data_IF_753353334744
#
_entry.id   IF_753353334744
#
_cell.length_a   1.000
_cell.length_b   1.000
_cell.length_c   1.000
_cell.angle_alpha   90.00
_cell.angle_beta   90.00
_cell.angle_gamma   90.00
#
_symmetry.space_group_name_H-M   'P 1'
#
loop_
_entity.id
_entity.type
_entity.pdbx_description
1 polymer ?
#
# COMPACT_ATOMS: atom_id res chain seq x y z
N UNK A 1 0.44 47.34 -21.41
CA UNK A 1 -0.55 47.78 -20.66
C UNK A 1 -0.17 46.42 -19.19
N UNK A 2 0.13 47.63 -17.99
CA UNK A 2 -0.38 47.74 -17.26
C UNK A 2 -0.79 46.30 -16.24
N UNK A 3 0.43 46.31 -15.43
CA UNK A 3 0.70 46.75 -14.13
C UNK A 3 -0.24 45.89 -12.95
N UNK A 4 0.46 44.89 -12.52
CA UNK A 4 0.53 44.68 -10.85
C UNK A 4 1.30 44.27 -10.28
N UNK A 5 2.93 45.05 -10.14
CA UNK A 5 3.60 44.54 -8.69
C UNK A 5 3.21 45.12 -7.96
N UNK A 6 2.80 44.36 -6.91
CA UNK A 6 3.60 44.82 -5.44
C UNK A 6 3.81 43.81 -4.03
N UNK A 7 5.14 43.72 -4.38
CA UNK A 7 6.04 43.99 -3.54
C UNK A 7 5.91 44.07 -1.73
N UNK A 8 5.20 43.72 -1.06
CA UNK A 8 5.17 44.39 0.51
C UNK A 8 6.53 44.05 1.03
N UNK A 9 7.17 45.84 0.61
CA UNK A 9 8.27 45.68 1.77
C UNK A 9 8.11 46.08 3.47
N UNK A 10 9.18 45.56 3.86
CA UNK A 10 9.71 46.23 4.73
C UNK A 10 8.88 45.90 6.64
N UNK A 11 9.55 44.91 7.59
CA UNK A 11 9.83 45.19 8.76
C UNK A 11 11.18 44.97 9.01
N UNK A 12 12.20 45.58 8.88
CA UNK A 12 13.77 45.92 9.25
C UNK A 12 13.88 46.92 10.05
N UNK A 13 14.01 46.98 11.30
CA UNK A 13 14.18 48.29 11.70
C UNK A 13 15.62 48.03 11.78
N UNK A 14 16.00 49.79 11.45
CA UNK A 14 17.66 50.40 11.41
C UNK A 14 17.82 50.98 12.91
N UNK A 15 19.03 50.91 13.18
CA UNK A 15 19.85 51.03 14.40
C UNK A 15 20.13 52.40 14.46
N UNK A 16 21.00 52.97 15.75
CA UNK A 16 21.15 54.19 15.40
C UNK A 16 20.17 55.62 16.46
N UNK A 17 20.49 55.97 17.85
CA UNK A 17 21.37 56.12 18.87
C UNK A 17 21.16 57.60 19.72
N UNK A 18 21.64 57.67 20.77
CA UNK A 18 21.86 58.98 22.08
C UNK A 18 19.98 59.55 22.31
N UNK A 19 19.97 60.05 23.60
CA UNK A 19 20.52 59.55 24.86
C UNK A 19 20.01 61.22 25.69
N UNK A 20 19.90 60.93 27.37
CA UNK A 20 19.60 61.55 28.37
C UNK A 20 19.02 61.22 29.75
N UNK A 21 19.92 61.19 30.50
CA UNK A 21 19.38 61.60 32.08
C UNK A 21 18.97 60.02 32.68
N UNK A 22 19.44 59.12 33.78
CA UNK A 22 20.26 60.18 34.92
C UNK A 22 19.80 59.97 36.31
N UNK A 23 20.12 59.39 37.11
CA UNK A 23 19.56 58.67 38.27
C UNK A 23 20.24 57.65 39.11
N UNK A 24 21.18 57.07 39.75
CA UNK A 24 21.90 56.10 40.74
C UNK A 24 20.91 56.84 42.40
N UNK A 25 20.24 55.85 43.03
CA UNK A 25 21.54 54.80 43.65
C UNK A 25 20.92 53.77 44.25
N UNK A 26 21.47 52.41 44.27
CA UNK A 26 21.78 51.31 44.55
C UNK A 26 20.84 51.01 45.98
N UNK A 27 20.38 50.12 46.05
CA UNK A 27 21.85 49.13 46.60
C UNK A 27 21.41 47.13 46.21
N UNK A 28 22.29 46.68 46.03
CA UNK A 28 23.37 45.52 46.52
C UNK A 28 22.30 44.15 46.18
N UNK A 29 23.13 43.35 45.24
CA UNK A 29 22.69 41.79 45.73
C UNK A 29 22.29 40.97 44.66
N UNK A 30 23.07 39.49 44.36
CA UNK A 30 22.22 38.40 43.34
C UNK A 30 22.76 38.54 41.76
N UNK A 31 23.64 39.06 41.23
CA UNK A 31 23.76 38.10 40.06
C UNK A 31 24.89 37.63 40.05
N UNK A 32 24.51 35.91 40.60
CA UNK A 32 25.67 35.01 39.99
C UNK A 32 25.42 33.20 39.81
N UNK A 33 23.79 33.33 39.67
CA UNK A 33 23.43 31.49 39.94
C UNK A 33 22.34 31.96 38.59
N UNK A 34 21.76 32.60 37.65
CA UNK A 34 21.12 33.10 36.12
C UNK A 34 21.50 32.43 34.71
N UNK A 35 23.66 32.36 35.32
CA UNK A 35 24.27 32.02 33.53
C UNK A 35 24.25 30.81 33.80
N UNK A 36 24.58 29.81 34.65
CA UNK A 36 24.58 28.41 34.54
C UNK A 36 23.45 27.28 34.62
N UNK A 37 22.25 28.14 35.23
CA UNK A 37 21.34 27.36 34.59
C UNK A 37 20.41 27.59 33.11
N UNK A 38 20.71 28.14 32.68
CA UNK A 38 20.69 28.47 31.18
C UNK A 38 21.55 27.97 30.34
N UNK A 39 22.50 27.89 30.59
CA UNK A 39 23.89 26.92 30.21
C UNK A 39 23.89 25.52 29.74
N UNK A 40 22.96 24.75 31.27
CA UNK A 40 22.62 23.48 31.64
C UNK A 40 21.13 23.39 30.90
N UNK A 41 20.14 24.34 30.99
CA UNK A 41 19.21 24.53 29.95
C UNK A 41 19.86 23.93 28.40
N UNK A 42 20.43 24.61 27.86
CA UNK A 42 20.81 25.01 26.38
C UNK A 42 21.64 23.86 26.13
N UNK A 43 22.16 22.79 27.27
CA UNK A 43 22.70 22.13 26.89
C UNK A 43 22.04 20.52 26.66
N UNK A 44 20.80 20.55 27.92
CA UNK A 44 19.83 19.79 27.40
C UNK A 44 19.27 19.67 26.24
N UNK A 45 18.95 20.88 26.13
CA UNK A 45 17.57 21.08 24.91
C UNK A 45 18.82 20.81 23.57
N UNK A 46 19.94 20.90 23.57
CA UNK A 46 20.87 20.51 22.55
C UNK A 46 20.64 18.64 22.48
N UNK A 47 21.05 18.35 23.07
CA UNK A 47 21.29 16.83 23.14
C UNK A 47 20.09 16.13 22.87
N UNK A 48 18.93 16.62 23.52
CA UNK A 48 17.56 16.26 23.02
C UNK A 48 16.94 16.59 21.72
N UNK A 49 17.77 17.33 21.48
CA UNK A 49 17.65 18.04 19.90
C UNK A 49 18.62 17.23 18.52
N UNK A 50 19.88 16.76 18.69
CA UNK A 50 20.72 15.78 18.51
C UNK A 50 20.26 14.48 18.62
N UNK A 51 19.20 13.93 19.61
CA UNK A 51 18.91 12.18 19.64
C UNK A 51 17.55 12.66 18.97
N UNK A 52 16.60 12.95 18.69
CA UNK A 52 15.57 13.59 17.77
C UNK A 52 15.49 14.07 16.54
N UNK A 53 17.12 14.32 16.35
CA UNK A 53 17.65 14.82 14.91
C UNK A 53 18.08 13.55 13.89
N UNK A 54 17.59 13.27 13.37
CA UNK A 54 18.05 12.51 12.13
C UNK A 54 19.13 13.16 11.45
N UNK A 55 20.40 12.29 11.48
CA UNK A 55 21.44 13.25 10.65
C UNK A 55 21.42 14.08 9.56
N UNK A 56 21.88 15.46 9.31
CA UNK A 56 21.33 15.79 8.06
C UNK A 56 21.68 15.35 6.43
N UNK A 57 22.62 14.26 6.52
CA UNK A 57 23.01 13.74 5.10
C UNK A 57 21.89 12.47 4.92
N UNK A 58 21.00 11.99 6.31
CA UNK A 58 20.47 11.00 5.95
C UNK A 58 18.90 11.89 5.65
N UNK A 59 18.72 12.74 5.98
CA UNK A 59 17.09 13.87 5.55
C UNK A 59 17.52 14.42 4.45
N UNK A 60 18.72 14.49 3.74
CA UNK A 60 18.53 15.20 2.38
C UNK A 60 18.84 13.71 1.48
N UNK A 61 19.03 12.51 2.09
CA UNK A 61 19.06 11.38 1.35
C UNK A 61 17.40 10.92 1.13
N UNK A 62 16.46 11.32 2.07
CA UNK A 62 15.06 11.12 2.14
C UNK A 62 14.35 12.27 1.35
N UNK A 63 14.59 13.17 1.17
CA UNK A 63 14.13 14.41 0.53
C UNK A 63 14.29 14.14 -1.08
N UNK A 64 15.54 13.61 -1.22
CA UNK A 64 16.07 13.41 -2.81
C UNK A 64 15.27 12.08 -3.28
N UNK A 65 15.14 10.89 -2.38
CA UNK A 65 14.27 10.02 -2.68
C UNK A 65 12.52 9.95 -2.82
N UNK A 66 11.98 10.49 -1.50
CA UNK A 66 10.59 11.40 -1.65
C UNK A 66 10.60 12.31 -2.98
N UNK A 67 10.93 13.54 -3.24
CA UNK A 67 11.30 13.94 -4.73
C UNK A 67 11.34 13.28 -6.18
N UNK A 68 12.15 11.85 -6.16
CA UNK A 68 12.44 11.12 -6.65
C UNK A 68 10.61 10.61 -7.01
N UNK A 69 10.47 9.89 -5.85
CA UNK A 69 8.83 9.08 -5.83
C UNK A 69 7.58 9.62 -6.45
N UNK A 70 7.74 10.91 -5.52
CA UNK A 70 6.99 12.36 -6.05
C UNK A 70 6.65 12.20 -7.60
N UNK A 71 8.20 12.49 -8.09
CA UNK A 71 8.06 12.48 -9.65
C UNK A 71 8.00 11.86 -10.53
N UNK A 72 8.04 10.35 -9.96
CA UNK A 72 7.63 9.02 -10.75
C UNK A 72 5.80 9.11 -10.59
N UNK A 73 5.43 9.39 -9.21
CA UNK A 73 4.03 9.27 -9.48
C UNK A 73 3.56 10.16 -10.35
N UNK A 74 3.51 11.79 -9.97
CA UNK A 74 3.46 12.45 -10.93
C UNK A 74 3.41 12.30 -12.39
N UNK A 75 4.86 11.71 -12.83
CA UNK A 75 4.60 11.59 -14.28
C UNK A 75 4.01 10.74 -14.52
N UNK A 76 3.56 9.42 -14.12
CA UNK A 76 3.48 8.07 -14.43
C UNK A 76 4.36 7.45 -14.81
N UNK A 77 5.64 7.43 -14.75
CA UNK A 77 6.81 6.92 -14.91
C UNK A 77 7.33 6.43 -13.59
N UNK A 78 6.43 5.53 -12.72
CA UNK A 78 7.39 4.10 -12.49
C UNK A 78 8.13 3.72 -12.97
N UNK A 79 9.24 3.54 -12.44
CA UNK A 79 10.67 2.42 -12.45
C UNK A 79 10.50 1.61 -13.30
N UNK A 80 10.33 1.52 -14.93
CA UNK A 80 10.14 0.18 -15.68
C UNK A 80 11.40 0.24 -16.16
N UNK A 81 11.99 -0.02 -15.03
CA UNK A 81 13.67 -0.25 -14.87
C UNK A 81 13.63 -1.59 -15.33
N UNK A 82 14.55 -1.80 -16.56
CA UNK A 82 14.29 -3.08 -17.45
C UNK A 82 13.00 -3.13 -18.13
N UNK A 83 13.48 -3.65 -19.57
CA UNK A 83 12.23 -3.44 -20.55
C UNK A 83 11.67 -5.28 -20.00
N UNK A 84 11.03 -4.96 -18.93
CA UNK A 84 10.27 -6.68 -18.61
C UNK A 84 9.62 -6.60 -20.13
N UNK A 85 9.61 -7.89 -21.19
CA UNK A 85 9.21 -7.62 -22.66
C UNK A 85 8.01 -7.70 -21.82
N UNK A 86 6.76 -6.44 -22.46
CA UNK A 86 5.81 -6.75 -22.24
C UNK A 86 5.08 -8.05 -22.55
N UNK A 87 4.12 -8.40 -21.66
CA UNK A 87 3.79 -10.06 -21.08
C UNK A 87 3.09 -10.33 -22.47
N UNK A 88 3.69 -11.46 -23.20
CA UNK A 88 2.88 -11.52 -24.41
C UNK A 88 1.63 -11.94 -24.10
N UNK A 89 0.63 -10.85 -24.98
CA UNK A 89 -0.72 -11.55 -24.68
C UNK A 89 -1.12 -12.53 -24.51
N UNK A 90 -1.05 -12.96 -23.46
CA UNK A 90 -2.01 -14.04 -23.46
C UNK A 90 -3.20 -14.06 -24.08
N UNK A 91 -3.63 -15.14 -25.44
CA UNK A 91 -4.56 -15.10 -25.81
C UNK A 91 -5.98 -15.84 -25.18
N UNK A 92 -6.86 -14.78 -24.61
CA UNK A 92 -7.64 -15.20 -24.06
C UNK A 92 -8.29 -15.95 -24.83
N UNK A 93 -8.43 -15.84 -26.26
CA UNK A 93 -9.77 -16.89 -26.90
C UNK A 93 -9.29 -18.21 -27.19
N UNK A 94 -7.88 -18.23 -27.65
CA UNK A 94 -7.44 -19.66 -27.46
C UNK A 94 -7.59 -20.08 -26.02
N UNK A 95 -7.45 -19.06 -25.07
CA UNK A 95 -7.67 -20.32 -23.90
C UNK A 95 -8.93 -20.68 -23.02
N UNK A 96 -9.99 -19.91 -23.61
CA UNK A 96 -11.50 -19.90 -23.76
C UNK A 96 -11.85 -20.93 -24.31
N UNK A 97 -10.99 -21.31 -25.57
CA UNK A 97 -11.05 -22.71 -26.73
C UNK A 97 -10.56 -23.78 -25.83
N UNK A 98 -9.75 -23.27 -25.61
CA UNK A 98 -8.72 -24.74 -24.40
C UNK A 98 -9.68 -25.21 -23.43
N UNK A 99 -10.09 -24.15 -22.97
CA UNK A 99 -10.87 -24.95 -21.29
C UNK A 99 -12.42 -25.03 -22.00
N UNK A 100 -12.91 -24.49 -22.65
CA UNK A 100 -14.87 -24.68 -23.14
C UNK A 100 -14.87 -25.57 -24.46
N UNK A 101 -13.92 -25.86 -25.46
CA UNK A 101 -13.95 -26.67 -26.26
C UNK A 101 -13.94 -27.65 -26.29
N UNK A 102 -13.79 -28.59 -27.98
CA UNK A 102 -13.77 -30.08 -27.29
C UNK A 102 -12.34 -30.65 -27.04
N UNK A 103 -11.94 -30.17 -26.84
CA UNK A 103 -10.44 -30.65 -26.12
C UNK A 103 -10.03 -30.08 -24.60
N UNK A 104 -11.25 -29.49 -23.80
CA UNK A 104 -11.08 -29.46 -22.53
C UNK A 104 -12.21 -30.23 -21.74
N UNK A 105 -12.73 -30.86 -22.83
CA UNK A 105 -13.27 -32.05 -22.04
C UNK A 105 -12.80 -33.59 -21.33
N UNK A 106 -11.48 -33.25 -22.01
CA UNK A 106 -10.65 -34.24 -21.31
C UNK A 106 -9.05 -33.80 -20.91
N UNK A 107 -9.60 -32.64 -20.08
CA UNK A 107 -8.80 -32.54 -18.77
C UNK A 107 -9.20 -32.97 -17.57
N UNK A 108 -7.66 -33.07 -16.55
CA UNK A 108 -7.99 -33.29 -15.24
C UNK A 108 -8.92 -32.02 -14.61
N UNK A 109 -8.84 -31.97 -13.66
CA UNK A 109 -9.38 -31.24 -12.51
C UNK A 109 -8.07 -30.23 -12.24
N UNK A 110 -7.20 -30.87 -12.17
CA UNK A 110 -5.82 -30.21 -11.82
C UNK A 110 -5.42 -29.29 -12.66
N UNK A 111 -5.42 -29.58 -13.89
CA UNK A 111 -4.99 -28.84 -15.08
C UNK A 111 -6.68 -27.65 -15.63
N UNK A 112 -7.82 -27.86 -15.84
CA UNK A 112 -9.04 -27.18 -15.69
C UNK A 112 -8.73 -26.19 -14.45
N UNK A 113 -8.39 -26.23 -13.58
CA UNK A 113 -8.12 -25.10 -12.91
C UNK A 113 -7.07 -24.63 -12.93
N UNK A 114 -5.50 -24.63 -13.02
CA UNK A 114 -5.03 -23.99 -13.83
C UNK A 114 -5.11 -23.38 -14.87
N UNK A 115 -5.27 -23.22 -15.54
CA UNK A 115 -5.81 -23.01 -16.90
C UNK A 115 -6.81 -22.29 -16.56
N UNK A 116 -7.84 -22.26 -15.71
CA UNK A 116 -9.13 -20.98 -15.35
C UNK A 116 -8.25 -20.25 -14.57
N UNK A 117 -7.25 -20.30 -13.76
CA UNK A 117 -6.78 -19.15 -13.07
C UNK A 117 -5.96 -18.68 -13.77
N UNK A 118 -4.83 -19.32 -14.71
CA UNK A 118 -4.57 -18.71 -15.85
C UNK A 118 -5.07 -17.15 -16.92
N UNK A 119 -6.62 -17.71 -17.19
CA UNK A 119 -7.73 -17.22 -17.77
C UNK A 119 -8.72 -16.26 -17.00
N UNK A 120 -8.70 -16.18 -15.67
CA UNK A 120 -9.01 -15.04 -15.06
C UNK A 120 -8.02 -13.49 -14.56
N UNK A 121 -6.58 -14.18 -14.55
CA UNK A 121 -5.27 -13.41 -14.27
C UNK A 121 -5.38 -12.60 -15.88
N UNK A 122 -5.19 -13.36 -16.77
CA UNK A 122 -5.66 -12.66 -18.05
C UNK A 122 -6.51 -11.59 -18.24
N UNK A 123 -7.84 -12.39 -18.07
CA UNK A 123 -8.92 -11.15 -18.60
C UNK A 123 -9.33 -10.09 -17.61
N UNK A 124 -8.38 -9.96 -15.93
CA UNK A 124 -8.51 -9.19 -15.14
C UNK A 124 -7.50 -8.32 -15.89
N UNK A 125 -5.77 -8.32 -16.18
CA UNK A 125 -5.14 -7.56 -17.03
C UNK A 125 -5.42 -6.86 -17.98
N UNK A 126 -6.16 -7.93 -18.93
CA UNK A 126 -6.34 -7.18 -20.91
C UNK A 126 -7.98 -6.36 -20.53
N UNK A 127 -8.81 -7.12 -20.39
CA UNK A 127 -10.15 -6.67 -20.14
C UNK A 127 -10.73 -5.63 -18.72
N UNK A 128 -9.73 -5.95 -18.15
CA UNK A 128 -10.32 -4.95 -16.58
C UNK A 128 -11.41 -5.41 -15.36
N UNK A 129 -11.95 -6.76 -15.82
CA UNK A 129 -13.04 -7.32 -14.89
C UNK A 129 -12.37 -8.58 -14.96
N UNK A 130 -13.01 -8.95 -13.42
CA UNK A 130 -12.72 -10.76 -12.88
C UNK A 130 -14.10 -11.24 -13.41
N UNK A 131 -13.74 -12.76 -14.11
CA UNK A 131 -14.64 -13.69 -14.63
C UNK A 131 -15.30 -14.17 -13.23
N UNK A 132 -14.62 -14.05 -12.56
CA UNK A 132 -15.55 -14.96 -11.28
C UNK A 132 -16.54 -13.95 -10.43
N UNK A 133 -16.75 -12.95 -10.95
CA UNK A 133 -17.28 -11.52 -9.99
C UNK A 133 -18.87 -12.01 -10.61
N UNK A 134 -19.82 -11.73 -10.37
CA UNK A 134 -21.18 -11.76 -11.14
C UNK A 134 -21.31 -10.12 -11.82
N UNK A 135 -21.71 -10.43 -13.80
CA UNK A 135 -21.70 -9.65 -14.19
C UNK A 135 -23.34 -9.51 -14.46
N UNK A 136 -23.59 -8.62 -15.06
CA UNK A 136 -25.37 -8.82 -15.60
C UNK A 136 -25.63 -6.65 -15.67
N UNK A 137 -26.79 -6.77 -16.42
CA UNK A 137 -27.13 -5.54 -16.79
C UNK A 137 -28.10 -4.82 -15.67
N UNK A 138 -28.27 -5.80 -14.80
CA UNK A 138 -28.93 -5.21 -13.46
C UNK A 138 -28.38 -5.53 -11.73
N UNK A 139 -26.59 -6.32 -12.44
CA UNK A 139 -26.23 -6.62 -11.30
C UNK A 139 -24.78 -6.16 -11.31
N UNK A 140 -24.65 -5.60 -10.06
CA UNK A 140 -22.93 -4.75 -9.99
C UNK A 140 -22.24 -5.47 -8.52
N UNK A 141 -21.32 -6.28 -8.80
CA UNK A 141 -20.58 -6.71 -7.79
C UNK A 141 -20.22 -5.54 -6.49
N UNK A 142 -20.30 -6.18 -5.20
CA UNK A 142 -20.31 -5.85 -4.32
C UNK A 142 -18.54 -5.92 -3.63
N UNK A 143 -18.45 -5.06 -2.90
CA UNK A 143 -17.16 -5.52 -2.06
C UNK A 143 -16.61 -6.64 -1.06
N UNK A 144 -17.43 -7.52 -0.59
CA UNK A 144 -17.56 -8.95 -0.47
C UNK A 144 -17.47 -10.01 -1.56
N UNK A 145 -18.16 -9.54 -2.53
CA UNK A 145 -18.30 -10.77 -3.88
C UNK A 145 -16.84 -10.31 -4.05
N UNK A 146 -15.91 -9.32 -4.36
CA UNK A 146 -14.69 -9.23 -4.48
C UNK A 146 -13.68 -9.88 -3.76
N UNK A 147 -13.80 -9.52 -2.80
CA UNK A 147 -13.34 -10.24 -1.55
C UNK A 147 -13.38 -11.56 -1.96
N UNK A 148 -14.57 -12.54 -1.66
CA UNK A 148 -15.05 -13.88 -1.93
C UNK A 148 -14.21 -14.72 -3.21
N UNK A 149 -14.30 -13.73 -4.16
CA UNK A 149 -13.92 -14.15 -5.34
C UNK A 149 -12.33 -14.50 -5.73
N UNK A 150 -11.46 -13.26 -4.91
CA UNK A 150 -10.72 -13.78 -4.56
C UNK A 150 -9.57 -14.60 -3.23
N UNK A 151 -10.41 -14.61 -2.59
CA UNK A 151 -10.12 -15.86 -1.49
C UNK A 151 -10.55 -17.24 -1.97
N UNK A 152 -11.31 -17.65 -3.09
CA UNK A 152 -11.46 -18.60 -3.65
C UNK A 152 -10.43 -18.81 -4.81
N UNK A 153 -10.07 -17.81 -5.38
CA UNK A 153 -8.56 -18.08 -5.63
C UNK A 153 -7.29 -18.44 -5.25
N UNK A 154 -7.43 -17.83 -4.63
CA UNK A 154 -6.24 -18.24 -3.53
C UNK A 154 -5.92 -19.75 -2.69
N UNK A 155 -7.64 -19.78 -2.30
CA UNK A 155 -7.75 -21.32 -2.24
C UNK A 155 -7.28 -22.51 -3.09
N UNK A 156 -7.94 -22.17 -4.22
CA UNK A 156 -7.23 -23.09 -5.51
C UNK A 156 -6.11 -23.12 -5.84
N UNK A 157 -5.57 -22.27 -5.64
CA UNK A 157 -4.05 -21.87 -5.93
C UNK A 157 -2.74 -22.88 -4.43
N UNK A 158 -3.80 -22.46 -3.84
CA UNK A 158 -2.68 -23.62 -2.62
C UNK A 158 -3.05 -25.22 -3.00
N UNK A 159 -4.64 -25.51 -2.96
CA UNK A 159 -4.87 -26.93 -3.24
C UNK A 159 -3.84 -27.25 -4.31
N UNK A 160 -3.66 -26.27 -6.02
CA UNK A 160 -3.03 -26.69 -6.61
C UNK A 160 -1.37 -27.03 -6.20
N UNK A 161 -0.48 -25.94 -5.30
CA UNK A 161 0.62 -25.78 -4.65
C UNK A 161 0.25 -27.27 -4.00
N UNK A 162 -0.18 -27.58 -2.79
CA UNK A 162 -0.42 -28.71 -2.29
C UNK A 162 -0.37 -29.91 -3.09
N UNK A 163 -1.10 -30.16 -4.28
CA UNK A 163 -1.04 -31.57 -5.00
C UNK A 163 -0.13 -31.64 -5.39
N UNK A 164 0.87 -31.22 -5.63
CA UNK A 164 2.05 -31.56 -6.68
C UNK A 164 2.10 -32.47 -7.44
N UNK A 165 0.79 -32.12 -8.67
CA UNK A 165 0.61 -32.59 -9.96
C UNK A 165 0.05 -33.80 -9.76
N UNK A 166 -0.64 -34.21 -8.83
CA UNK A 166 -1.90 -35.26 -8.74
C UNK A 166 -2.95 -34.62 -8.52
N UNK A 167 -3.91 -35.14 -9.43
CA UNK A 167 -5.02 -34.95 -9.65
C UNK A 167 -6.43 -34.82 -8.72
N UNK A 168 -6.14 -36.34 -8.37
CA UNK A 168 -6.66 -36.62 -7.10
C UNK A 168 -6.94 -36.05 -5.65
N UNK A 169 -5.30 -35.94 -5.57
CA UNK A 169 -5.21 -35.27 -4.26
C UNK A 169 -5.51 -33.82 -4.14
N UNK A 170 -5.51 -32.92 -5.33
CA UNK A 170 -6.25 -31.69 -5.69
C UNK A 170 -8.20 -31.75 -5.83
N UNK A 171 -8.31 -32.45 -6.40
CA UNK A 171 -9.70 -32.89 -5.79
C UNK A 171 -10.17 -32.72 -4.43
N UNK A 172 -9.47 -33.67 -4.02
CA UNK A 172 -9.35 -34.53 -2.59
C UNK A 172 -9.69 -32.99 -1.55
N UNK A 173 -8.24 -32.39 -2.00
CA UNK A 173 -7.92 -30.85 -0.71
C UNK A 173 -8.95 -30.03 -1.17
N UNK A 174 -9.64 -29.71 -2.52
CA UNK A 174 -10.52 -28.98 -2.78
C UNK A 174 -12.01 -28.87 -1.73
N UNK A 175 -12.44 -30.02 -1.88
CA UNK A 175 -13.42 -30.64 -1.41
C UNK A 175 -13.35 -30.83 -0.33
N UNK A 176 -12.51 -30.92 0.82
CA UNK A 176 -12.27 -30.92 2.11
C UNK A 176 -12.02 -29.29 2.26
N UNK A 177 -11.59 -27.95 1.94
CA UNK A 177 -11.48 -26.86 2.19
C UNK A 177 -13.22 -26.35 1.88
N UNK A 178 -14.32 -26.91 1.07
CA UNK A 178 -15.06 -26.20 0.56
C UNK A 178 -16.18 -27.05 1.16
N UNK A 179 -15.83 -28.36 1.66
CA UNK A 179 -16.73 -28.89 2.40
C UNK A 179 -17.15 -28.19 4.15
N UNK A 180 -16.49 -27.31 4.41
CA UNK A 180 -16.32 -26.82 5.57
C UNK A 180 -16.69 -25.27 5.82
N UNK A 181 -17.14 -25.23 4.34
CA UNK A 181 -18.57 -23.74 4.73
C UNK A 181 -19.61 -24.36 3.87
N UNK A 182 -19.82 -25.63 3.90
CA UNK A 182 -20.91 -25.82 3.06
C UNK A 182 -22.49 -25.98 4.20
N UNK A 183 -23.12 -25.31 3.91
CA UNK A 183 -24.90 -25.04 4.59
C UNK A 183 -25.13 -25.78 5.63
N UNK A 184 -24.94 -27.38 5.14
CA UNK A 184 -25.29 -28.55 5.40
C UNK A 184 -24.02 -28.83 7.11
N UNK A 185 -23.22 -28.19 6.43
CA UNK A 185 -22.01 -28.54 7.05
C UNK A 185 -22.11 -27.51 8.54
N UNK A 186 -21.62 -25.88 8.28
CA UNK A 186 -22.53 -25.14 9.08
C UNK A 186 -23.55 -25.35 10.00
N UNK A 187 -24.55 -25.75 9.83
CA UNK A 187 -25.83 -26.34 10.30
C UNK A 187 -25.53 -27.23 11.36
N UNK A 188 -24.69 -28.43 10.52
CA UNK A 188 -24.49 -29.31 11.75
C UNK A 188 -23.56 -29.37 13.08
N UNK A 189 -22.50 -28.26 12.94
CA UNK A 189 -21.93 -27.40 13.69
C UNK A 189 -22.46 -26.79 14.54
N UNK A 190 -23.11 -26.02 14.00
CA UNK A 190 -24.22 -25.51 15.32
C UNK A 190 -25.02 -26.05 16.05
N UNK A 191 -25.75 -27.06 15.05
CA UNK A 191 -26.88 -28.56 15.83
C UNK A 191 -25.59 -29.20 16.97
N UNK A 192 -24.69 -29.24 16.79
CA UNK A 192 -23.72 -30.06 18.20
C UNK A 192 -22.99 -28.87 18.80
N UNK A 193 -23.66 -27.37 18.58
CA UNK A 193 -22.82 -26.62 19.63
C UNK A 193 -21.20 -26.01 19.20
N UNK A 194 -20.90 -26.52 18.56
CA UNK A 194 -19.43 -25.98 18.13
C UNK A 194 -19.21 -24.52 17.23
N UNK A 195 -20.73 -24.02 17.02
CA UNK A 195 -20.61 -22.22 16.37
C UNK A 195 -21.79 -22.24 17.44
N UNK A 196 -21.73 -20.79 18.19
CA UNK A 196 -21.96 -19.89 18.61
C UNK A 196 -23.53 -19.47 18.35
#
# INVERSE_FOLDING_TARGET
MLLFVRRMLLLFPDPDGTGAGGGDPKPEEKKEKKSEQSNVELAKALKEARENSVPKADYEKLEKENKELVAQIINGEGNVGNGQPTPEKVDIKALREDLYGPKGADLSNLDFWKKTLQLRNAVIEQEGYDPFLPHGAKIKPNEQDVERAEAVAKTVEKCIEEANGNSEVFTALLQAETANDSPSFLAHLKKIGALK
#
